data_IF_755304992646
#
_entry.id   IF_755304992646
#
_cell.length_a   1.000
_cell.length_b   1.000
_cell.length_c   1.000
_cell.angle_alpha   90.00
_cell.angle_beta   90.00
_cell.angle_gamma   90.00
#
_symmetry.space_group_name_H-M   'P 1'
#
loop_
_entity.id
_entity.type
_entity.pdbx_description
1 polymer ?
#
# COMPACT_ATOMS: atom_id res chain seq x y z
N UNK A 1 -24.96 -2.06 15.27
CA UNK A 1 -25.84 -3.09 14.78
C UNK A 1 -27.00 -3.30 15.63
N UNK A 2 -27.15 -2.43 16.30
CA UNK A 2 -28.46 -2.06 17.46
C UNK A 2 -28.82 -0.76 16.91
N UNK A 3 -28.26 0.12 16.66
CA UNK A 3 -28.39 1.42 16.19
C UNK A 3 -29.59 1.14 14.67
N UNK A 4 -28.73 0.08 13.90
CA UNK A 4 -29.41 0.10 12.37
C UNK A 4 -30.87 -1.18 12.53
N UNK A 5 -31.16 -1.47 13.76
CA UNK A 5 -32.14 -2.58 14.27
C UNK A 5 -33.21 -1.28 14.47
N UNK A 6 -32.30 -0.22 15.67
CA UNK A 6 -33.75 1.06 16.37
C UNK A 6 -34.57 1.95 15.14
N UNK A 7 -33.43 1.66 13.73
CA UNK A 7 -33.93 2.20 12.57
C UNK A 7 -35.63 1.93 11.75
N UNK A 8 -35.50 0.20 11.77
CA UNK A 8 -36.03 -0.48 11.42
C UNK A 8 -37.52 -1.52 12.20
N UNK A 9 -37.01 -0.92 13.41
CA UNK A 9 -38.19 -1.52 14.31
C UNK A 9 -38.87 -0.90 14.94
N UNK A 10 -40.49 -0.39 13.70
CA UNK A 10 -41.16 0.55 14.13
C UNK A 10 -42.53 0.45 14.91
N UNK A 11 -41.99 -0.96 15.93
CA UNK A 11 -43.23 -1.03 16.97
C UNK A 11 -42.41 -2.32 18.14
N UNK A 12 -42.47 -1.61 19.28
CA UNK A 12 -41.93 -2.31 20.11
C UNK A 12 -41.04 -1.75 20.98
N UNK A 13 -40.99 -1.35 22.82
CA UNK A 13 -40.20 -1.27 23.50
C UNK A 13 -38.76 -0.09 23.20
N UNK A 14 -38.24 0.61 23.64
CA UNK A 14 -37.55 1.70 23.12
C UNK A 14 -35.90 0.56 24.26
N UNK A 15 -34.81 0.42 23.46
CA UNK A 15 -33.74 0.19 23.14
C UNK A 15 -33.48 1.19 24.29
N UNK A 16 -33.42 2.28 24.81
CA UNK A 16 -33.46 2.84 26.05
C UNK A 16 -33.11 2.02 26.94
N UNK A 17 -34.48 1.00 27.78
CA UNK A 17 -34.85 0.36 28.45
C UNK A 17 -33.37 -0.79 28.74
N UNK A 18 -32.67 -1.29 27.41
CA UNK A 18 -31.94 -1.96 27.42
C UNK A 18 -30.40 -1.32 27.96
N UNK A 19 -30.26 -0.23 27.24
CA UNK A 19 -29.01 0.98 27.70
C UNK A 19 -29.26 1.04 29.59
N UNK A 20 -30.33 1.46 30.13
CA UNK A 20 -30.08 1.60 31.05
C UNK A 20 -30.02 0.13 32.11
N UNK A 21 -30.30 -1.07 31.42
CA UNK A 21 -30.00 -2.31 32.09
C UNK A 21 -28.80 -2.82 31.83
N UNK A 22 -27.50 -1.75 31.09
CA UNK A 22 -26.48 -1.93 30.11
C UNK A 22 -25.71 -2.51 29.76
N UNK A 23 -27.20 -3.25 28.94
CA UNK A 23 -27.08 -3.48 27.82
C UNK A 23 -26.74 -2.59 26.40
N UNK A 24 -25.41 -2.38 25.54
CA UNK A 24 -24.83 -1.32 24.66
C UNK A 24 -24.34 -2.35 23.42
N UNK A 25 -24.00 -3.61 24.13
CA UNK A 25 -23.08 -3.64 22.69
C UNK A 25 -23.91 -5.13 22.16
N UNK A 26 -23.36 -5.61 21.26
CA UNK A 26 -23.74 -7.14 20.98
C UNK A 26 -23.12 -8.00 21.49
N UNK A 27 -22.06 -7.91 21.84
CA UNK A 27 -21.20 -8.96 22.70
C UNK A 27 -21.65 -9.41 23.76
N UNK A 28 -22.74 -7.98 24.25
CA UNK A 28 -23.22 -8.38 25.91
C UNK A 28 -24.13 -9.60 25.97
N UNK A 29 -24.73 -9.87 25.01
CA UNK A 29 -25.86 -11.00 24.59
C UNK A 29 -25.26 -12.26 24.17
N UNK A 30 -24.32 -12.66 24.84
CA UNK A 30 -23.53 -13.66 24.68
C UNK A 30 -23.02 -14.31 26.03
N UNK A 31 -22.88 -15.40 26.42
CA UNK A 31 -22.36 -16.19 27.93
C UNK A 31 -21.34 -17.20 27.29
N UNK A 32 -20.67 -17.64 27.71
CA UNK A 32 -19.47 -18.44 27.53
C UNK A 32 -19.70 -18.92 25.57
N UNK A 33 -19.21 -17.52 24.47
CA UNK A 33 -19.71 -17.52 23.16
C UNK A 33 -20.97 -18.14 23.16
N UNK A 34 -22.06 -18.29 24.20
CA UNK A 34 -23.02 -19.17 23.33
C UNK A 34 -24.28 -17.72 23.67
N UNK A 35 -25.15 -18.01 22.46
CA UNK A 35 -26.13 -16.74 22.58
C UNK A 35 -26.80 -16.75 23.99
N UNK A 36 -27.58 -15.96 24.72
CA UNK A 36 -28.15 -16.35 26.13
C UNK A 36 -29.45 -16.41 25.57
N UNK A 37 -30.04 -17.51 26.01
CA UNK A 37 -31.63 -17.98 26.15
C UNK A 37 -32.58 -17.03 26.74
N UNK A 38 -33.22 -16.43 26.12
CA UNK A 38 -34.64 -15.01 26.56
C UNK A 38 -34.58 -15.59 28.15
N UNK A 39 -35.13 -16.92 28.03
CA UNK A 39 -35.51 -16.87 29.46
C UNK A 39 -34.51 -16.64 30.74
N UNK A 40 -33.05 -16.42 30.15
CA UNK A 40 -32.04 -16.35 31.00
C UNK A 40 -31.92 -14.90 30.77
N UNK A 41 -31.66 -14.46 29.87
CA UNK A 41 -31.60 -12.86 29.59
C UNK A 41 -32.29 -11.73 30.17
N UNK A 42 -33.70 -12.11 30.52
CA UNK A 42 -34.77 -11.91 31.30
C UNK A 42 -34.35 -11.28 32.85
N UNK A 43 -34.20 -12.48 33.57
CA UNK A 43 -33.73 -13.15 34.50
C UNK A 43 -32.22 -12.14 35.13
N UNK A 44 -30.83 -12.16 34.05
CA UNK A 44 -30.06 -11.70 34.43
C UNK A 44 -29.95 -10.31 34.04
N UNK A 45 -30.50 -9.90 32.93
CA UNK A 45 -30.46 -8.24 33.02
C UNK A 45 -31.65 -7.08 33.69
N UNK A 46 -32.99 -8.01 34.09
CA UNK A 46 -33.92 -7.62 34.89
C UNK A 46 -35.67 -6.83 34.15
N UNK A 47 -34.86 -7.05 32.59
CA UNK A 47 -35.40 -6.89 31.45
C UNK A 47 -37.37 -7.14 31.35
N UNK A 48 -37.93 -6.22 31.35
CA UNK A 48 -39.31 -6.69 30.77
C UNK A 48 -39.54 -7.80 30.04
N UNK A 49 -40.40 -8.44 30.22
CA UNK A 49 -40.91 -10.07 29.35
C UNK A 49 -41.27 -9.36 28.06
N UNK A 50 -41.85 -8.54 27.82
CA UNK A 50 -42.56 -7.83 26.10
C UNK A 50 -41.63 -7.19 25.71
N UNK A 51 -40.49 -7.62 26.05
CA UNK A 51 -39.04 -7.13 24.91
C UNK A 51 -38.66 -8.71 24.01
N UNK A 52 -39.44 -9.86 24.28
CA UNK A 52 -39.04 -10.97 23.45
C UNK A 52 -39.13 -10.50 21.60
N UNK A 53 -40.01 -9.33 21.47
CA UNK A 53 -39.96 -8.76 19.79
C UNK A 53 -38.91 -8.42 19.56
N UNK A 54 -38.39 -7.37 20.35
CA UNK A 54 -37.19 -6.72 19.76
C UNK A 54 -35.44 -7.93 20.32
N UNK A 55 -35.28 -8.69 21.18
CA UNK A 55 -34.21 -9.92 21.40
C UNK A 55 -34.91 -10.60 19.98
N UNK A 56 -36.02 -11.31 19.41
CA UNK A 56 -35.76 -12.28 18.54
C UNK A 56 -35.66 -11.51 16.84
N UNK A 57 -35.88 -10.04 17.12
CA UNK A 57 -35.48 -9.31 15.92
C UNK A 57 -34.42 -9.44 15.78
N UNK A 58 -33.04 -9.05 16.74
CA UNK A 58 -31.87 -8.52 16.45
C UNK A 58 -31.03 -9.99 16.06
N UNK A 59 -31.78 -10.66 16.74
CA UNK A 59 -31.16 -12.15 16.84
C UNK A 59 -31.36 -12.95 15.38
N UNK A 60 -32.27 -12.74 15.10
CA UNK A 60 -33.04 -12.92 13.56
C UNK A 60 -32.11 -12.06 12.42
N UNK A 61 -31.90 -11.33 12.69
CA UNK A 61 -31.02 -9.71 12.09
C UNK A 61 -29.87 -10.30 11.81
N UNK A 62 -29.15 -10.93 13.00
CA UNK A 62 -27.33 -11.50 12.95
C UNK A 62 -27.94 -13.04 12.32
N UNK A 63 -28.55 -13.44 12.68
CA UNK A 63 -28.90 -14.82 11.53
C UNK A 63 -28.69 -14.77 10.00
N UNK A 64 -29.35 -13.59 9.67
CA UNK A 64 -29.66 -13.50 8.00
C UNK A 64 -28.40 -12.95 7.56
N UNK A 65 -27.51 -11.92 8.40
CA UNK A 65 -26.41 -11.41 8.08
C UNK A 65 -25.35 -11.99 7.63
N UNK A 66 -24.85 -13.05 8.85
CA UNK A 66 -23.88 -14.18 9.08
C UNK A 66 -24.45 -15.18 8.71
N UNK A 67 -25.56 -16.10 7.99
CA UNK A 67 -25.87 -16.79 7.41
C UNK A 67 -26.26 -18.33 9.40
N UNK A 68 -25.88 -18.26 10.03
CA UNK A 68 -26.22 -18.64 11.27
C UNK A 68 -25.84 -17.88 12.12
N UNK A 69 -26.69 -18.20 14.00
CA UNK A 69 -25.93 -17.13 14.60
C UNK A 69 -24.12 -17.34 15.22
N UNK A 70 -23.95 -16.04 14.81
CA UNK A 70 -22.71 -16.02 15.43
C UNK A 70 -22.62 -16.50 16.73
N UNK A 71 -21.42 -17.46 16.88
CA UNK A 71 -20.76 -17.11 18.24
C UNK A 71 -20.02 -15.84 18.31
N UNK A 72 -19.82 -15.48 20.00
CA UNK A 72 -19.48 -14.35 20.13
C UNK A 72 -17.95 -14.25 19.39
N UNK A 73 -18.43 -12.96 18.96
CA UNK A 73 -17.18 -12.20 17.94
C UNK A 73 -16.26 -12.31 18.65
N UNK A 74 -15.04 -12.90 18.30
CA UNK A 74 -13.55 -12.86 19.05
C UNK A 74 -13.29 -11.95 18.66
N UNK A 75 -13.10 -10.86 19.59
CA UNK A 75 -12.59 -9.84 19.36
C UNK A 75 -10.89 -9.85 19.32
N UNK A 76 -10.75 -9.48 18.02
CA UNK A 76 -9.04 -9.08 17.64
C UNK A 76 -8.45 -8.99 18.68
N UNK A 77 -7.28 -9.24 19.10
CA UNK A 77 -6.37 -9.24 20.04
C UNK A 77 -6.24 -7.42 19.80
N UNK A 78 -5.92 -7.35 18.84
CA UNK A 78 -5.82 -5.55 18.41
C UNK A 78 -6.80 -5.11 18.55
N UNK A 79 -8.32 -5.38 18.26
CA UNK A 79 -8.68 -4.53 18.69
C UNK A 79 -9.29 -4.26 20.24
N UNK A 80 -9.16 -5.58 20.83
CA UNK A 80 -9.32 -5.47 22.57
C UNK A 80 -8.10 -4.03 22.98
N UNK A 81 -7.26 -4.52 22.15
CA UNK A 81 -6.03 -3.24 22.76
C UNK A 81 -6.68 -1.87 22.72
N UNK A 82 -7.15 -1.88 21.30
CA UNK A 82 -7.34 -0.72 20.70
C UNK A 82 -8.40 -0.03 21.92
N UNK A 83 -9.44 -0.56 22.04
CA UNK A 83 -10.58 -0.45 22.90
C UNK A 83 -10.40 -0.32 24.47
N UNK A 84 -9.04 -0.68 24.96
CA UNK A 84 -8.72 -0.70 26.53
C UNK A 84 -7.65 0.55 26.61
N UNK A 85 -6.94 0.87 26.02
CA UNK A 85 -6.10 1.95 25.91
C UNK A 85 -6.27 3.31 26.20
N UNK A 86 -7.25 3.97 26.24
CA UNK A 86 -7.83 5.32 26.53
C UNK A 86 -7.40 5.95 27.65
N UNK A 87 -6.02 6.37 27.39
CA UNK A 87 -5.47 7.20 28.43
C UNK A 87 -4.52 6.79 29.79
N UNK A 88 -3.45 5.82 28.68
CA UNK A 88 -1.92 5.29 29.38
C UNK A 88 -1.13 5.88 28.83
N UNK A 89 -0.17 5.52 30.03
CA UNK A 89 1.08 6.49 29.35
C UNK A 89 1.55 5.21 28.49
N UNK A 90 1.96 5.38 27.12
CA UNK A 90 2.57 4.77 25.82
C UNK A 90 1.22 3.94 24.91
N UNK A 91 0.25 4.11 25.47
CA UNK A 91 -0.83 3.57 24.31
C UNK A 91 -0.99 3.57 23.08
N UNK A 92 0.06 4.84 22.08
CA UNK A 92 1.01 4.90 20.96
C UNK A 92 1.63 3.29 20.77
N UNK A 93 2.63 3.13 21.35
CA UNK A 93 3.65 2.17 21.62
C UNK A 93 3.03 1.26 21.64
N UNK A 94 1.90 0.58 22.43
CA UNK A 94 1.05 -0.80 22.12
C UNK A 94 0.66 -0.78 21.46
N UNK A 95 -0.73 0.06 20.74
CA UNK A 95 -1.11 -0.43 19.57
C UNK A 95 -0.27 -0.72 18.40
N UNK A 96 1.06 0.01 18.22
CA UNK A 96 1.68 -0.09 17.24
C UNK A 96 2.60 -1.61 17.54
N UNK A 97 2.85 -2.12 19.31
CA UNK A 97 3.30 -3.50 19.01
C UNK A 97 2.17 -4.47 18.65
N UNK A 98 1.21 -3.91 19.13
CA UNK A 98 -0.09 -4.89 18.54
C UNK A 98 -0.44 -4.90 17.30
N UNK A 99 -0.42 -3.71 16.39
CA UNK A 99 -0.33 -4.05 15.01
C UNK A 99 0.69 -4.87 14.09
N UNK A 100 1.56 -4.79 14.76
CA UNK A 100 2.94 -5.06 14.77
C UNK A 100 3.08 -7.13 15.02
N UNK A 101 2.36 -7.57 15.45
CA UNK A 101 1.81 -8.94 16.21
C UNK A 101 2.11 -10.26 14.61
N UNK A 102 1.38 -9.61 13.16
CA UNK A 102 0.97 -10.29 12.06
C UNK A 102 1.51 -9.94 11.20
N UNK A 103 2.44 -9.07 11.28
CA UNK A 103 3.30 -8.51 10.00
C UNK A 103 3.92 -9.50 8.74
N UNK A 104 4.13 -10.62 9.48
CA UNK A 104 5.12 -11.39 8.35
C UNK A 104 4.18 -12.15 7.48
N UNK A 105 2.91 -12.76 7.84
CA UNK A 105 2.43 -13.50 6.84
C UNK A 105 1.95 -12.63 5.57
N UNK A 106 1.55 -11.26 5.57
CA UNK A 106 0.85 -10.33 3.93
C UNK A 106 2.30 -10.08 3.08
N UNK A 107 3.65 -10.56 4.24
CA UNK A 107 4.80 -9.55 3.74
C UNK A 107 5.29 -11.04 2.92
N UNK A 108 5.40 -12.42 3.04
CA UNK A 108 5.50 -13.60 2.45
C UNK A 108 4.71 -13.95 1.16
N UNK A 109 3.31 -13.45 1.57
CA UNK A 109 2.17 -13.54 0.36
C UNK A 109 2.72 -12.45 -0.97
N UNK A 110 2.63 -11.20 -0.38
CA UNK A 110 3.77 -10.42 -1.41
C UNK A 110 4.69 -10.91 -1.85
N UNK A 111 5.45 -11.15 -0.81
CA UNK A 111 7.00 -11.60 -2.14
C UNK A 111 6.83 -12.65 -3.06
N UNK A 112 5.57 -14.02 -2.48
CA UNK A 112 5.82 -14.89 -3.39
C UNK A 112 5.13 -14.34 -4.99
N UNK A 113 3.94 -13.54 -4.69
CA UNK A 113 3.54 -13.18 -5.85
C UNK A 113 4.90 -12.43 -6.90
N UNK A 114 5.47 -11.65 -5.88
CA UNK A 114 6.74 -11.12 -6.91
C UNK A 114 7.78 -11.96 -7.79
N UNK A 115 7.91 -13.42 -7.25
CA UNK A 115 8.81 -14.18 -7.39
C UNK A 115 8.34 -14.84 -8.65
N UNK A 116 6.79 -15.26 -8.62
CA UNK A 116 5.84 -15.56 -9.52
C UNK A 116 6.04 -14.81 -10.67
N UNK A 117 5.57 -13.68 -10.38
CA UNK A 117 5.70 -12.28 -11.30
C UNK A 117 7.43 -12.30 -12.31
N UNK A 118 8.21 -12.14 -11.74
CA UNK A 118 9.36 -12.24 -12.00
C UNK A 118 10.30 -13.96 -12.04
N UNK A 119 9.85 -14.95 -12.14
CA UNK A 119 9.87 -15.70 -12.66
C UNK A 119 11.07 -16.08 -12.23
N UNK A 120 11.78 -15.94 -10.25
CA UNK A 120 12.75 -15.81 -9.88
C UNK A 120 12.35 -15.99 -8.68
N UNK A 121 12.97 -16.48 -7.84
CA UNK A 121 13.58 -16.51 -6.24
C UNK A 121 13.61 -15.23 -5.69
N UNK A 122 13.25 -14.76 -5.12
CA UNK A 122 14.06 -13.05 -4.45
C UNK A 122 15.27 -13.66 -2.91
N UNK A 123 15.79 -13.16 -2.41
CA UNK A 123 16.64 -13.46 -0.93
C UNK A 123 15.93 -12.32 -0.43
N UNK A 124 15.88 -13.11 0.79
CA UNK A 124 15.53 -12.51 2.20
C UNK A 124 16.01 -10.87 2.25
N UNK A 125 17.28 -11.01 1.89
CA UNK A 125 18.20 -9.55 1.87
C UNK A 125 17.96 -8.71 0.75
N UNK A 126 17.10 -9.80 -0.43
CA UNK A 126 16.68 -8.58 -1.85
C UNK A 126 15.78 -8.12 -1.43
N UNK A 127 15.01 -9.06 -0.79
CA UNK A 127 13.40 -8.31 -0.49
C UNK A 127 13.51 -7.56 0.34
N UNK A 128 14.11 -7.12 1.38
CA UNK A 128 14.49 -6.31 2.50
C UNK A 128 15.29 -5.06 1.96
N UNK A 129 15.84 -5.05 1.45
CA UNK A 129 16.41 -4.11 0.38
C UNK A 129 14.98 -3.49 -0.22
N UNK A 130 14.00 -4.16 -1.10
CA UNK A 130 13.31 -3.54 -1.95
C UNK A 130 12.14 -3.06 -0.87
N UNK A 131 12.30 -3.22 0.20
CA UNK A 131 11.58 -2.07 1.49
C UNK A 131 12.15 -1.32 2.12
N UNK A 132 13.10 -1.21 1.64
CA UNK A 132 13.87 0.02 2.38
C UNK A 132 14.49 0.99 1.73
N UNK A 133 14.39 0.48 -0.06
CA UNK A 133 14.91 1.49 -1.19
C UNK A 133 14.62 2.88 -1.16
N UNK A 134 13.16 3.91 -0.65
CA UNK A 134 12.72 4.81 -0.16
C UNK A 134 13.72 5.93 0.51
N UNK A 135 14.02 4.78 1.80
CA UNK A 135 14.86 5.37 2.58
C UNK A 135 16.67 5.45 2.96
N UNK A 136 16.94 4.71 0.93
CA UNK A 136 18.19 4.78 1.21
C UNK A 136 18.71 5.77 -0.07
N UNK A 137 17.58 5.99 -0.66
CA UNK A 137 18.11 7.16 -1.71
C UNK A 137 17.67 8.85 -1.93
N UNK A 138 16.18 8.87 -0.95
CA UNK A 138 16.07 10.22 -0.90
C UNK A 138 15.80 10.33 0.94
N UNK A 139 15.45 12.00 1.57
CA UNK A 139 14.94 11.99 2.49
C UNK A 139 13.37 12.65 2.66
N UNK A 140 12.76 11.98 1.29
CA UNK A 140 11.53 12.84 1.27
C UNK A 140 10.56 11.13 1.20
N UNK A 141 9.57 11.26 2.35
CA UNK A 141 9.04 10.45 2.97
C UNK A 141 7.78 10.59 1.58
N UNK A 142 7.78 11.43 0.37
CA UNK A 142 6.90 10.93 -0.44
C UNK A 142 7.36 9.86 -1.63
N UNK A 143 8.56 9.40 -1.59
CA UNK A 143 9.05 8.11 -1.87
C UNK A 143 8.27 6.82 -1.50
N UNK A 144 8.32 7.08 -0.18
CA UNK A 144 7.74 5.63 0.42
C UNK A 144 6.32 5.28 -0.39
N UNK A 145 5.99 6.49 -0.40
CA UNK A 145 3.99 6.32 -0.60
C UNK A 145 4.37 5.43 -1.52
N UNK A 146 4.88 5.91 -2.68
CA UNK A 146 5.10 5.33 -4.16
C UNK A 146 5.42 4.20 -4.03
N UNK A 147 6.52 3.56 -3.45
CA UNK A 147 7.42 1.96 -3.30
C UNK A 147 6.23 1.40 -2.91
N UNK A 148 5.73 1.70 -1.66
CA UNK A 148 4.57 1.26 -1.04
C UNK A 148 3.44 0.80 -2.20
N UNK A 149 2.90 1.93 -2.82
CA UNK A 149 1.95 1.44 -3.68
C UNK A 149 2.41 0.43 -5.02
N UNK A 150 3.51 0.63 -5.28
CA UNK A 150 3.89 -0.76 -6.28
C UNK A 150 4.31 -1.98 -5.80
N UNK A 151 4.83 -2.18 -4.36
CA UNK A 151 5.22 -3.24 -3.93
C UNK A 151 3.73 -3.77 -3.70
N UNK A 152 2.32 -3.16 -3.43
CA UNK A 152 1.06 -3.90 -3.06
C UNK A 152 0.29 -4.08 -3.98
N UNK A 153 0.70 -3.48 -5.46
CA UNK A 153 -0.30 -3.06 -6.64
C UNK A 153 -1.29 -2.09 -6.25
N UNK A 154 -1.34 -1.52 -5.32
CA UNK A 154 -2.37 -0.81 -4.29
C UNK A 154 -2.83 0.60 -5.05
N UNK A 155 -2.87 0.48 -6.80
CA UNK A 155 -3.13 1.70 -7.76
C UNK A 155 -4.28 0.67 -8.08
N UNK A 156 -5.27 1.56 -8.57
CA UNK A 156 -7.01 1.23 -8.97
C UNK A 156 -6.82 0.76 -10.05
N UNK A 157 -6.48 -0.14 -11.25
CA UNK A 157 -6.39 -0.51 -12.41
C UNK A 157 -7.71 -0.67 -12.76
N UNK A 158 -7.86 -0.76 -14.38
CA UNK A 158 -9.32 -1.20 -14.72
C UNK A 158 -9.44 -2.84 -15.20
N UNK A 159 -9.08 -3.43 -14.47
CA UNK A 159 -8.96 -4.88 -13.88
C UNK A 159 -9.63 -5.01 -12.56
N UNK A 160 -9.03 -4.03 -11.72
CA UNK A 160 -9.58 -4.15 -9.93
C UNK A 160 -10.80 -2.88 -10.54
N UNK A 161 -11.45 -1.87 -11.33
CA UNK A 161 -12.08 -1.27 -11.24
C UNK A 161 -13.91 -2.29 -11.80
N UNK A 162 -13.15 -2.99 -12.72
CA UNK A 162 -14.17 -3.85 -12.98
C UNK A 162 -14.81 -5.24 -12.44
N UNK A 163 -14.00 -5.43 -11.38
CA UNK A 163 -14.55 -6.39 -9.86
C UNK A 163 -15.49 -5.43 -9.21
N UNK A 164 -15.08 -3.83 -9.17
CA UNK A 164 -15.57 -3.45 -8.34
C UNK A 164 -17.19 -2.42 -8.49
N UNK A 165 -16.57 -2.53 -10.01
CA UNK A 165 -18.12 -1.54 -10.87
C UNK A 165 -18.21 -2.51 -11.89
N UNK A 166 -19.48 -3.35 -11.83
CA UNK A 166 -20.15 -4.15 -13.47
C UNK A 166 -19.97 -3.44 -14.91
N UNK A 167 -19.98 -2.31 -14.47
CA UNK A 167 -20.10 -1.12 -15.76
C UNK A 167 -18.75 -0.31 -16.46
N UNK A 168 -17.85 -0.86 -15.57
CA UNK A 168 -16.38 -0.71 -15.83
C UNK A 168 -15.65 -1.52 -17.10
N UNK A 169 -15.10 -0.86 -17.98
CA UNK A 169 -14.12 -1.39 -18.90
C UNK A 169 -12.71 -1.85 -18.00
N UNK A 170 -12.78 -3.15 -18.56
CA UNK A 170 -11.56 -4.14 -18.53
C UNK A 170 -10.18 -4.11 -19.71
N UNK A 171 -9.89 -2.87 -19.80
CA UNK A 171 -9.02 -2.49 -21.09
C UNK A 171 -7.46 -1.68 -20.57
N UNK A 172 -6.71 -2.04 -21.28
CA UNK A 172 -5.99 -1.30 -20.83
C UNK A 172 -5.99 0.12 -21.78
N UNK A 173 -5.61 1.46 -20.94
CA UNK A 173 -5.81 2.81 -21.58
C UNK A 173 -5.26 2.70 -22.92
N UNK A 174 -3.91 2.10 -22.68
CA UNK A 174 -2.03 2.45 -23.82
C UNK A 174 -2.68 1.43 -24.79
N UNK A 175 -2.90 -0.10 -24.64
CA UNK A 175 -2.55 -0.77 -25.47
C UNK A 175 -4.05 -0.97 -26.09
N UNK A 176 -5.30 -1.18 -25.30
CA UNK A 176 -6.70 -1.44 -25.64
C UNK A 176 -6.88 -2.87 -25.58
N UNK A 177 -6.35 -3.50 -25.10
CA UNK A 177 -6.10 -4.97 -24.78
C UNK A 177 -7.08 -5.15 -23.84
N UNK A 178 -7.44 -6.64 -23.56
CA UNK A 178 -8.08 -6.96 -22.11
C UNK A 178 -7.10 -7.88 -21.09
N UNK A 179 -7.45 -7.60 -19.90
CA UNK A 179 -6.46 -7.70 -18.67
C UNK A 179 -5.63 -6.32 -18.41
N UNK A 180 -5.91 -5.52 -17.99
CA UNK A 180 -5.38 -4.24 -17.78
C UNK A 180 -5.02 -4.18 -15.77
N UNK A 181 -4.52 -5.50 -15.75
CA UNK A 181 -4.19 -5.68 -14.35
C UNK A 181 -2.48 -4.88 -14.15
N UNK A 182 -2.27 -4.74 -12.80
CA UNK A 182 -0.85 -3.89 -12.65
C UNK A 182 0.44 -4.24 -13.46
N UNK A 183 0.50 -5.31 -13.38
CA UNK A 183 1.94 -5.73 -14.45
C UNK A 183 1.72 -5.31 -15.79
N UNK A 184 0.43 -5.47 -16.46
CA UNK A 184 0.07 -5.63 -17.74
C UNK A 184 0.11 -3.60 -17.73
N UNK A 185 -0.03 -2.56 -17.05
CA UNK A 185 -0.01 -1.54 -17.46
C UNK A 185 1.66 -0.96 -16.85
N UNK A 186 2.18 -1.82 -16.24
CA UNK A 186 3.22 -0.98 -16.13
C UNK A 186 4.44 -1.82 -16.44
N UNK A 187 4.83 -3.06 -16.89
CA UNK A 187 5.89 -3.85 -17.20
C UNK A 187 5.52 -4.38 -18.82
N UNK A 188 4.56 -5.43 -18.78
CA UNK A 188 4.60 -6.30 -19.88
C UNK A 188 3.33 -5.85 -20.96
N UNK A 189 2.47 -4.48 -21.20
CA UNK A 189 1.95 -4.09 -22.43
C UNK A 189 3.37 -3.89 -23.49
N UNK A 190 2.90 -3.99 -24.73
CA UNK A 190 3.73 -3.66 -25.39
C UNK A 190 4.65 -2.65 -25.35
N UNK A 191 3.72 -1.30 -25.92
CA UNK A 191 4.38 0.09 -25.56
C UNK A 191 4.90 0.40 -24.29
N UNK A 192 4.62 -0.23 -23.34
CA UNK A 192 5.34 -0.01 -21.96
C UNK A 192 6.89 -0.52 -22.43
N UNK A 193 6.89 -1.83 -22.53
CA UNK A 193 8.20 -2.52 -22.69
C UNK A 193 8.90 -1.29 -23.61
N UNK A 194 8.62 -1.23 -24.67
CA UNK A 194 9.50 -0.33 -25.80
C UNK A 194 10.26 1.19 -24.92
N UNK A 195 8.74 1.91 -23.91
CA UNK A 195 8.91 2.64 -22.74
C UNK A 195 10.33 2.44 -22.19
N UNK A 196 10.09 1.52 -21.71
CA UNK A 196 11.15 1.02 -20.52
C UNK A 196 12.87 0.63 -21.22
N UNK A 197 12.54 0.10 -22.45
CA UNK A 197 13.84 -0.19 -22.93
C UNK A 197 14.80 1.09 -23.39
N UNK A 198 13.76 2.15 -23.57
CA UNK A 198 13.97 3.77 -24.16
C UNK A 198 15.02 4.14 -22.55
N UNK A 199 14.00 4.13 -21.32
CA UNK A 199 14.55 4.28 -19.99
C UNK A 199 15.79 3.68 -19.73
N UNK A 200 15.93 2.41 -19.94
CA UNK A 200 17.36 1.59 -20.10
C UNK A 200 18.29 2.09 -20.99
N UNK A 201 17.92 2.34 -22.29
CA UNK A 201 19.22 3.25 -22.42
C UNK A 201 19.84 4.53 -22.59
N UNK A 202 19.14 5.16 -21.82
CA UNK A 202 18.90 6.47 -21.19
C UNK A 202 19.88 6.18 -20.25
N UNK A 203 19.50 5.47 -19.35
CA UNK A 203 20.08 5.37 -17.98
C UNK A 203 21.46 4.77 -18.63
N UNK A 204 21.87 3.75 -19.42
CA UNK A 204 23.27 3.19 -19.66
C UNK A 204 24.25 3.94 -20.50
N UNK A 205 23.42 5.06 -21.18
CA UNK A 205 23.84 6.23 -21.72
C UNK A 205 24.68 7.49 -20.63
N UNK A 206 24.00 7.84 -19.99
CA UNK A 206 24.22 9.22 -18.92
C UNK A 206 24.93 7.88 -17.81
N UNK A 207 25.10 6.75 -17.27
CA UNK A 207 25.88 6.35 -16.24
C UNK A 207 27.19 5.54 -16.86
N UNK A 208 27.20 5.29 -17.70
CA UNK A 208 28.35 4.25 -18.50
C UNK A 208 27.72 2.47 -17.97
N UNK A 209 27.10 2.47 -17.18
CA UNK A 209 26.73 0.63 -16.75
C UNK A 209 25.72 0.38 -17.25
N UNK A 210 26.19 -0.89 -18.19
CA UNK A 210 25.16 -1.75 -18.88
C UNK A 210 23.89 -1.86 -17.52
N UNK A 211 22.64 -1.67 -17.70
CA UNK A 211 21.34 -1.82 -16.94
C UNK A 211 20.97 -3.23 -17.89
N UNK A 212 21.07 -4.36 -17.27
CA UNK A 212 19.84 -5.49 -18.10
C UNK A 212 18.45 -4.65 -17.87
N UNK A 213 17.60 -5.01 -19.19
CA UNK A 213 16.05 -4.53 -18.42
C UNK A 213 15.59 -5.68 -17.82
N UNK A 214 16.12 -5.33 -16.42
CA UNK A 214 15.23 -6.69 -15.55
C UNK A 214 13.83 -5.97 -14.48
N UNK A 215 12.68 -6.57 -15.05
CA UNK A 215 11.66 -5.97 -14.55
C UNK A 215 11.93 -5.81 -12.47
N UNK A 216 12.68 -6.93 -12.04
CA UNK A 216 12.70 -6.30 -10.10
C UNK A 216 13.93 -4.97 -10.19
N UNK A 217 14.86 -5.03 -11.07
CA UNK A 217 15.55 -3.63 -10.72
C UNK A 217 14.67 -2.52 -11.12
N UNK A 218 13.72 -2.09 -12.10
CA UNK A 218 13.50 -1.56 -12.28
C UNK A 218 11.59 -1.03 -11.21
N UNK A 219 11.21 -2.11 -11.35
CA UNK A 219 9.97 -2.25 -10.01
C UNK A 219 10.16 -2.32 -8.64
N UNK A 220 11.02 -3.36 -8.65
CA UNK A 220 11.49 -3.03 -7.08
C UNK A 220 12.71 -2.68 -6.46
N UNK A 221 14.03 -1.78 -7.63
CA UNK A 221 14.62 -1.47 -7.51
C UNK A 221 16.18 -2.42 -6.89
N UNK A 222 15.56 -3.53 -7.40
CA UNK A 222 16.90 -4.70 -6.96
C UNK A 222 16.90 -5.75 -8.44
N UNK A 223 18.50 -5.10 -7.87
CA UNK A 223 19.52 -6.00 -9.63
C UNK A 223 20.05 -7.26 -9.16
N UNK A 224 20.44 -8.16 -10.01
CA UNK A 224 21.40 -9.29 -9.93
C UNK A 224 22.59 -8.57 -10.00
N UNK A 225 22.62 -7.73 -10.42
CA UNK A 225 24.48 -6.99 -10.28
C UNK A 225 24.17 -5.77 -10.13
N UNK A 226 24.51 -5.34 -8.92
CA UNK A 226 24.28 -4.03 -8.25
C UNK A 226 25.44 -3.71 -8.49
N UNK A 227 25.41 -1.91 -8.92
CA UNK A 227 27.21 -1.76 -8.96
C UNK A 227 27.63 -1.64 -7.93
N UNK A 228 28.86 -1.78 -7.97
CA UNK A 228 29.96 -1.46 -6.90
C UNK A 228 29.73 -0.86 -6.18
N UNK A 229 29.58 0.71 -7.16
CA UNK A 229 29.60 1.96 -6.85
C UNK A 229 28.39 2.22 -6.07
N UNK A 230 28.18 2.45 -4.82
CA UNK A 230 26.68 2.90 -3.57
C UNK A 230 26.27 4.21 -4.40
N UNK A 231 27.37 5.23 -5.10
CA UNK A 231 26.57 6.27 -5.28
C UNK A 231 26.09 6.08 -6.96
N UNK A 232 26.37 5.33 -7.81
CA UNK A 232 25.90 4.98 -8.63
C UNK A 232 24.69 4.10 -8.95
N UNK A 233 24.33 3.35 -7.70
CA UNK A 233 23.11 2.42 -7.54
C UNK A 233 22.13 3.26 -6.78
N UNK A 234 22.47 4.16 -5.95
CA UNK A 234 21.63 5.71 -5.27
C UNK A 234 20.66 5.94 -6.41
N UNK A 235 21.82 6.83 -7.56
CA UNK A 235 21.38 7.47 -8.59
C UNK A 235 20.79 6.78 -9.42
N UNK A 236 20.74 5.28 -9.77
CA UNK A 236 19.68 4.73 -10.85
C UNK A 236 18.88 4.69 -10.23
N UNK A 237 18.37 4.41 -8.70
CA UNK A 237 17.14 3.73 -7.59
C UNK A 237 16.45 4.93 -7.74
N UNK A 238 17.11 6.47 -7.36
CA UNK A 238 16.49 7.63 -7.44
C UNK A 238 15.70 7.72 -8.54
N UNK A 239 16.32 7.56 -10.16
CA UNK A 239 15.94 7.69 -11.46
C UNK A 239 14.67 7.06 -11.55
N UNK A 240 14.85 5.71 -11.42
CA UNK A 240 13.99 4.95 -11.51
C UNK A 240 12.52 5.12 -10.41
N UNK A 241 12.78 5.87 -9.56
CA UNK A 241 11.85 6.11 -8.60
C UNK A 241 10.96 7.09 -8.88
N UNK A 242 11.81 8.03 -9.81
CA UNK A 242 11.01 9.63 -10.35
C UNK A 242 10.14 9.16 -11.42
N UNK A 243 10.56 8.04 -12.55
CA UNK A 243 9.97 7.46 -13.36
C UNK A 243 8.34 6.75 -12.88
N UNK A 244 8.75 5.83 -11.83
CA UNK A 244 7.72 5.17 -10.75
C UNK A 244 6.53 6.04 -10.65
N UNK A 245 6.90 7.43 -10.47
CA UNK A 245 6.28 8.28 -9.73
C UNK A 245 5.40 8.77 -11.08
N UNK A 246 6.01 9.20 -11.81
CA UNK A 246 5.09 9.34 -12.82
C UNK A 246 4.17 8.87 -13.92
N UNK A 247 4.91 7.43 -14.26
CA UNK A 247 3.48 6.52 -14.21
C UNK A 247 2.60 6.77 -13.28
N UNK A 248 2.70 6.78 -11.83
CA UNK A 248 1.79 6.73 -11.56
C UNK A 248 0.63 7.86 -11.42
N UNK A 249 1.35 9.47 -12.22
CA UNK A 249 0.62 10.33 -11.96
C UNK A 249 0.07 10.28 -13.26
N UNK A 250 0.73 9.28 -14.32
CA UNK A 250 -0.06 9.14 -15.79
C UNK A 250 -1.16 7.77 -15.96
N UNK A 251 -1.25 6.99 -14.88
CA UNK A 251 -1.95 5.87 -14.41
C UNK A 251 -3.34 5.72 -15.11
N UNK A 252 -3.93 6.73 -15.71
CA UNK A 252 -5.46 6.59 -15.70
C UNK A 252 -5.24 7.55 -17.65
N UNK A 253 -4.21 7.88 -17.94
CA UNK A 253 -4.03 8.31 -19.09
C UNK A 253 -3.67 7.21 -20.14
N UNK A 254 -4.24 7.38 -21.60
CA UNK A 254 -3.66 7.06 -22.79
C UNK A 254 -3.00 6.80 -23.24
N UNK A 255 -1.73 8.02 -23.20
CA UNK A 255 -0.97 8.39 -23.40
C UNK A 255 0.50 7.78 -22.54
N UNK A 256 1.10 7.50 -23.26
CA UNK A 256 2.35 7.05 -22.54
C UNK A 256 3.63 8.55 -21.99
N UNK A 257 3.83 8.35 -20.95
CA UNK A 257 4.79 9.67 -20.89
C UNK A 257 5.80 9.73 -21.43
N UNK A 258 6.41 11.35 -21.63
CA UNK A 258 7.79 11.82 -22.52
C UNK A 258 8.48 11.44 -21.60
N UNK A 259 9.77 10.42 -22.34
CA UNK A 259 10.90 10.43 -21.60
C UNK A 259 11.57 11.67 -21.43
N UNK A 260 11.44 12.56 -22.02
CA UNK A 260 12.08 13.58 -22.53
C UNK A 260 11.48 14.69 -21.27
N UNK A 261 10.52 14.63 -20.65
CA UNK A 261 9.91 14.55 -19.52
C UNK A 261 10.59 14.22 -18.09
N UNK A 262 11.00 12.85 -18.21
CA UNK A 262 11.70 12.46 -17.00
C UNK A 262 13.12 12.82 -16.72
N UNK A 263 13.97 13.21 -17.79
CA UNK A 263 15.04 13.50 -17.83
C UNK A 263 14.57 15.15 -17.18
N UNK A 264 14.12 15.87 -17.83
CA UNK A 264 13.90 17.29 -17.32
C UNK A 264 13.27 17.06 -15.39
N UNK A 265 12.49 16.46 -14.93
CA UNK A 265 12.42 15.76 -13.63
C UNK A 265 13.45 15.21 -12.59
N UNK A 266 14.35 14.44 -13.47
CA UNK A 266 15.51 13.73 -12.92
C UNK A 266 16.78 14.77 -12.70
N UNK A 267 16.55 15.72 -13.16
CA UNK A 267 17.48 17.02 -13.64
C UNK A 267 16.96 17.72 -12.46
N UNK A 268 15.92 18.07 -12.04
CA UNK A 268 15.44 18.86 -11.01
C UNK A 268 15.35 18.13 -9.43
N UNK A 269 15.70 16.88 -9.32
CA UNK A 269 15.09 16.21 -7.90
C UNK A 269 17.08 15.98 -8.13
N UNK A 270 18.15 15.55 -8.88
CA UNK A 270 19.02 16.24 -8.36
C UNK A 270 19.69 17.30 -8.24
N UNK A 271 19.36 18.20 -8.69
CA UNK A 271 19.66 19.34 -8.23
C UNK A 271 18.91 19.68 -6.29
N UNK A 272 17.55 19.73 -6.79
CA UNK A 272 17.62 19.49 -5.58
C UNK A 272 18.26 19.12 -3.98
N UNK A 273 18.47 17.51 -4.39
CA UNK A 273 19.04 16.74 -3.45
C UNK A 273 20.56 16.76 -2.90
N UNK A 274 21.08 17.18 -4.15
CA UNK A 274 22.30 18.20 -4.21
C UNK A 274 22.84 19.30 -3.28
N UNK A 275 21.12 19.84 -3.00
CA UNK A 275 21.15 20.87 -2.46
C UNK A 275 21.09 20.61 -0.95
N UNK A 276 20.14 20.20 -0.86
CA UNK A 276 20.09 19.42 0.71
C UNK A 276 21.08 18.92 1.36
N UNK A 277 21.82 18.18 0.43
CA UNK A 277 23.33 17.72 0.81
C UNK A 277 24.15 18.73 1.41
N UNK A 278 24.28 19.58 0.59
CA UNK A 278 24.91 20.91 0.91
C UNK A 278 24.77 21.54 2.10
N UNK A 279 23.29 21.61 2.37
CA UNK A 279 23.00 22.48 3.64
C UNK A 279 22.79 21.57 4.89
N UNK A 280 23.04 20.01 4.62
CA UNK A 280 23.08 18.99 5.58
C UNK A 280 24.53 19.10 5.83
N UNK A 281 25.31 19.19 5.62
CA UNK A 281 27.20 18.83 5.61
C UNK A 281 27.39 20.53 6.50
N UNK A 282 26.98 20.46 7.26
CA UNK A 282 28.03 21.55 8.66
C UNK A 282 29.36 20.99 8.70
N UNK A 283 30.30 22.24 8.86
CA UNK A 283 31.73 21.66 8.70
C UNK A 283 32.40 20.82 9.28
N UNK A 284 32.22 19.49 9.89
CA UNK A 284 32.71 18.73 10.64
C UNK A 284 32.95 17.16 10.04
N UNK A 285 34.18 16.99 9.83
CA UNK A 285 34.62 15.32 9.39
C UNK A 285 34.75 14.69 8.36
N UNK A 286 35.76 14.29 7.53
CA UNK A 286 35.56 13.60 6.06
C UNK A 286 35.16 12.31 6.42
N UNK A 287 33.86 11.94 5.87
CA UNK A 287 33.98 10.68 5.08
C UNK A 287 32.40 10.51 4.32
N UNK A 288 33.13 9.94 3.09
CA UNK A 288 32.25 9.93 1.62
C UNK A 288 32.72 11.13 1.29
N UNK A 289 32.98 11.25 -0.45
CA UNK A 289 32.84 12.24 -1.15
C UNK A 289 31.40 11.81 -1.67
N UNK A 290 30.99 13.36 -1.62
CA UNK A 290 29.42 13.02 -2.32
C UNK A 290 29.57 12.66 -3.76
N UNK A 291 28.52 12.36 -4.19
CA UNK A 291 27.97 11.68 -5.14
C UNK A 291 28.35 12.69 -6.58
N UNK A 292 29.04 12.53 -7.56
CA UNK A 292 29.93 12.87 -8.83
C UNK A 292 28.17 13.26 -9.17
N UNK A 293 27.19 13.82 -8.72
CA UNK A 293 26.03 14.61 -9.32
C UNK A 293 26.45 15.37 -10.95
N UNK A 294 27.62 16.28 -10.73
CA UNK A 294 27.62 17.24 -11.86
C UNK A 294 27.95 16.03 -13.20
N UNK A 295 28.61 14.86 -13.31
CA UNK A 295 28.77 13.88 -14.57
C UNK A 295 27.93 13.76 -15.11
N UNK A 296 26.87 13.35 -13.95
CA UNK A 296 25.53 12.65 -14.14
C UNK A 296 24.08 13.59 -15.22
N UNK A 297 24.86 15.05 -14.02
CA UNK A 297 23.87 15.76 -15.02
C UNK A 297 24.05 16.11 -16.28
N UNK A 298 25.14 16.41 -16.36
CA UNK A 298 26.30 16.67 -17.99
C UNK A 298 25.78 15.93 -18.37
N UNK A 299 25.74 14.70 -18.32
CA UNK A 299 25.04 13.46 -19.52
C UNK A 299 23.66 13.68 -19.72
N UNK A 300 22.85 14.13 -18.85
CA UNK A 300 21.59 14.25 -19.15
C UNK A 300 21.38 15.32 -19.76
N UNK A 301 22.20 16.40 -19.55
CA UNK A 301 21.79 17.67 -20.51
C UNK A 301 22.30 17.38 -21.70
N UNK A 302 23.43 16.56 -22.21
CA UNK A 302 24.09 16.29 -23.48
C UNK A 302 22.48 15.64 -23.67
N UNK A 303 21.95 14.74 -23.41
CA UNK A 303 21.04 14.00 -24.17
C UNK A 303 19.63 15.02 -24.40
N UNK A 304 19.26 15.70 -23.08
CA UNK A 304 18.23 16.63 -23.53
C UNK A 304 18.40 17.60 -24.81
N UNK A 305 19.95 17.88 -24.94
CA UNK A 305 20.17 19.14 -25.45
C UNK A 305 19.86 18.96 -27.61
N UNK A 306 20.36 17.23 -27.45
CA UNK A 306 20.54 16.03 -28.76
C UNK A 306 19.12 16.01 -29.86
N UNK A 307 17.82 15.60 -28.05
CA UNK A 307 16.65 15.96 -28.65
C UNK A 307 15.89 16.78 -29.03
N UNK A 308 16.83 18.22 -28.46
CA UNK A 308 15.57 19.51 -28.92
C UNK A 308 16.47 19.86 -30.58
N UNK A 309 17.22 19.27 -30.87
CA UNK A 309 17.85 19.54 -32.90
C UNK A 309 17.17 18.81 -33.28
#
# INVERSE_FOLDING_TARGET
MLDQVHAQTKAGIPISAWEIAGIVEWGELFEDHMLIPFTSFVNDFGVSPGTFLTYAAITRHAALYWGTIPKEPNTSVLLQTLLTQGGERNAITNIYKALHIDDKCPLMSLRAYWEEALQRELTDTQWEQALMIPNIISMSSSYNYIQFNYLHHAYLTPAKMAKIYPSAVDRCPISHTGNADFLHMIWTCAQMVEYWETITEALNKVTGWNSCHDMAHFLLGVTRRTPRNKTLNKILNLALMIEKRRLAMCWKSAAIPLVLRWLTDLHNVVLAEQQILMLSHTPAGPSSSPPNWTAFIEGIEIILGRQAM
#
